data_IF_150895060726
#
_entry.id   IF_150895060726
#
_cell.length_a   1.000
_cell.length_b   1.000
_cell.length_c   1.000
_cell.angle_alpha   90.00
_cell.angle_beta   90.00
_cell.angle_gamma   90.00
#
_symmetry.space_group_name_H-M   'P 1'
#
loop_
_entity.id
_entity.type
_entity.pdbx_description
1 polymer ?
#
# COMPACT_ATOMS: atom_id res chain seq x y z
N UNK A 1 3.99 19.01 51.92
CA UNK A 1 4.57 19.53 50.73
C UNK A 1 4.21 18.62 49.56
N UNK A 2 3.50 18.77 48.92
CA UNK A 2 2.69 18.25 47.67
C UNK A 2 4.30 17.59 46.67
N UNK A 3 4.06 16.37 47.16
CA UNK A 3 4.55 15.37 45.50
C UNK A 3 3.56 15.40 44.86
N UNK A 4 3.38 16.04 43.23
CA UNK A 4 2.52 16.45 42.30
C UNK A 4 2.56 14.48 41.72
N UNK A 5 1.72 13.94 41.12
CA UNK A 5 1.35 13.10 40.34
C UNK A 5 2.25 13.77 38.89
N UNK A 6 3.30 13.45 37.97
CA UNK A 6 3.42 13.52 36.66
C UNK A 6 2.94 12.40 36.04
N UNK A 7 1.46 12.09 35.52
CA UNK A 7 0.81 11.58 34.61
C UNK A 7 1.66 12.04 33.20
N UNK A 8 2.78 11.27 32.73
CA UNK A 8 3.21 11.31 31.56
C UNK A 8 2.21 10.59 30.35
N UNK A 9 0.96 10.76 30.24
CA UNK A 9 0.42 10.58 28.87
C UNK A 9 1.08 11.00 27.72
N UNK A 10 2.10 9.76 27.44
CA UNK A 10 2.61 9.42 26.25
C UNK A 10 1.34 9.43 25.12
N UNK A 11 0.74 10.52 24.30
CA UNK A 11 0.12 10.49 23.14
C UNK A 11 1.25 9.72 22.25
N UNK A 12 0.98 8.28 22.23
CA UNK A 12 1.86 8.05 21.18
C UNK A 12 0.77 8.08 19.86
N UNK A 13 0.67 9.53 18.75
CA UNK A 13 0.41 9.30 17.69
C UNK A 13 0.15 8.19 16.92
N UNK A 14 -0.31 7.64 16.12
CA UNK A 14 -0.77 6.82 15.30
C UNK A 14 -0.42 7.91 13.82
N UNK A 15 0.88 7.43 13.93
CA UNK A 15 1.24 8.00 12.56
C UNK A 15 0.84 6.74 11.35
N UNK A 16 0.23 6.71 10.76
CA UNK A 16 -0.26 6.06 9.31
C UNK A 16 0.95 6.06 9.34
N UNK A 17 1.64 4.96 9.55
CA UNK A 17 2.89 3.88 9.03
C UNK A 17 3.14 3.96 7.33
N UNK A 18 3.55 4.82 6.54
CA UNK A 18 3.23 4.69 5.16
C UNK A 18 4.05 3.70 4.61
N UNK A 19 2.89 2.82 4.35
CA UNK A 19 3.62 1.44 3.16
C UNK A 19 4.25 2.08 1.92
N UNK A 20 5.86 1.12 2.24
CA UNK A 20 6.88 1.21 1.09
C UNK A 20 6.41 -0.14 0.17
N UNK A 21 6.97 0.66 -1.20
CA UNK A 21 7.28 -0.10 -2.38
C UNK A 21 8.25 -1.48 -2.06
N UNK A 22 9.30 -0.61 -1.49
CA UNK A 22 10.50 -1.30 -1.55
C UNK A 22 11.34 -1.24 -2.17
N UNK A 23 11.14 -0.02 -3.52
CA UNK A 23 11.92 0.59 -4.42
C UNK A 23 12.76 1.44 -4.04
N UNK A 24 14.30 1.64 -4.15
CA UNK A 24 14.99 2.53 -4.47
C UNK A 24 14.60 3.59 -4.75
N UNK A 25 14.96 5.26 -5.31
CA UNK A 25 14.61 5.99 -5.18
C UNK A 25 15.38 7.29 -5.09
N UNK A 26 15.72 8.17 -6.55
CA UNK A 26 16.49 9.32 -6.44
C UNK A 26 16.25 10.49 -7.25
N UNK A 27 16.94 11.41 -7.77
CA UNK A 27 16.99 11.76 -8.59
C UNK A 27 16.81 11.14 -10.25
N UNK A 28 17.84 10.26 -10.08
CA UNK A 28 18.42 9.43 -11.44
C UNK A 28 17.11 8.25 -11.41
N UNK A 29 16.31 7.87 -10.40
CA UNK A 29 15.38 7.00 -10.54
C UNK A 29 14.33 7.34 -9.85
N UNK A 30 13.12 7.93 -10.57
CA UNK A 30 11.98 8.31 -9.76
C UNK A 30 10.94 7.42 -9.41
N UNK A 31 10.24 7.12 -8.46
CA UNK A 31 8.99 6.37 -8.08
C UNK A 31 8.09 6.74 -9.37
N UNK A 32 6.98 5.46 -9.43
CA UNK A 32 6.22 5.09 -9.91
C UNK A 32 5.28 6.30 -9.46
N UNK A 33 4.23 5.92 -10.25
CA UNK A 33 3.40 7.52 -10.26
C UNK A 33 1.85 7.53 -9.09
N UNK A 34 2.03 6.18 -8.92
CA UNK A 34 1.74 5.72 -7.84
C UNK A 34 2.02 6.18 -6.09
N UNK A 35 3.47 6.28 -6.41
CA UNK A 35 4.36 6.15 -5.43
C UNK A 35 5.22 7.67 -5.37
N UNK A 36 5.73 7.98 -4.34
CA UNK A 36 6.33 9.49 -3.50
C UNK A 36 7.87 8.60 -3.03
N UNK A 37 9.13 9.21 -3.65
CA UNK A 37 10.10 9.08 -3.03
C UNK A 37 10.53 10.28 -1.72
N UNK A 38 10.95 9.32 -0.54
CA UNK A 38 11.14 9.56 0.54
C UNK A 38 12.84 9.22 0.93
N UNK A 39 13.49 11.06 1.29
CA UNK A 39 14.67 10.61 1.10
C UNK A 39 15.12 9.84 2.59
N UNK A 40 16.27 9.00 2.21
CA UNK A 40 16.81 8.49 3.99
C UNK A 40 17.31 8.78 4.65
N UNK A 41 17.76 10.12 4.33
CA UNK A 41 18.59 10.91 5.07
C UNK A 41 17.84 12.38 5.06
N UNK A 42 18.08 13.13 6.56
CA UNK A 42 17.28 14.01 6.53
C UNK A 42 17.63 15.32 6.34
N UNK A 43 17.08 16.21 6.46
CA UNK A 43 17.11 17.68 5.39
C UNK A 43 17.77 17.19 3.84
N UNK A 44 17.74 16.43 3.16
CA UNK A 44 18.41 16.29 2.02
C UNK A 44 17.68 16.65 0.76
N UNK A 45 18.04 17.50 0.11
CA UNK A 45 17.21 17.91 -1.19
C UNK A 45 17.97 16.74 -2.45
N UNK A 46 16.75 15.77 -2.98
CA UNK A 46 17.47 15.12 -4.24
C UNK A 46 18.64 13.63 -3.57
N UNK A 47 18.25 13.19 -2.70
CA UNK A 47 18.98 12.04 -2.03
C UNK A 47 18.59 10.98 -2.12
N UNK A 48 19.39 9.95 -2.40
CA UNK A 48 18.38 8.58 -2.40
C UNK A 48 17.45 8.19 -1.45
N UNK A 49 16.32 7.76 -1.40
CA UNK A 49 15.33 7.56 -0.70
C UNK A 49 14.37 6.20 -0.89
N UNK A 50 13.57 5.68 -0.45
CA UNK A 50 12.64 4.60 -1.01
C UNK A 50 11.10 5.72 -1.14
N UNK A 51 10.56 4.60 -2.52
CA UNK A 51 9.33 5.07 -2.75
C UNK A 51 8.18 4.28 -2.00
N UNK A 52 7.42 5.31 -1.72
CA UNK A 52 6.17 4.86 -0.54
C UNK A 52 4.90 5.30 -1.52
N UNK A 53 4.10 4.26 -1.19
CA UNK A 53 2.70 4.42 -1.92
C UNK A 53 1.53 5.30 -1.35
N UNK A 54 1.33 6.49 -2.49
CA UNK A 54 0.82 7.70 -1.78
C UNK A 54 -0.65 7.37 -1.22
N UNK A 55 -1.16 6.01 -0.97
CA UNK A 55 -2.04 5.73 -0.58
C UNK A 55 -1.80 4.70 0.35
N UNK A 56 -2.73 4.41 1.38
CA UNK A 56 -2.23 3.53 2.62
C UNK A 56 -3.71 2.87 3.23
N UNK A 57 -3.54 1.44 2.78
CA UNK A 57 -4.67 0.63 3.39
C UNK A 57 -4.51 0.07 4.90
N UNK A 58 -5.08 -0.60 5.81
CA UNK A 58 -4.94 -1.20 6.73
C UNK A 58 -4.36 -2.31 6.31
N UNK A 59 -3.37 -2.83 7.06
CA UNK A 59 -2.70 -3.99 6.81
C UNK A 59 -3.36 -4.81 7.86
N UNK A 60 -3.44 -6.48 6.54
CA UNK A 60 -4.24 -7.49 7.63
C UNK A 60 -3.13 -8.80 6.94
N UNK A 61 -3.58 -9.65 7.38
CA UNK A 61 -2.85 -11.02 7.24
C UNK A 61 -0.61 -11.04 7.35
N UNK A 62 -0.46 -11.71 7.34
CA UNK A 62 0.73 -12.22 7.37
C UNK A 62 0.97 -13.01 8.83
N UNK A 63 2.04 -13.60 9.06
CA UNK A 63 2.67 -14.13 10.23
C UNK A 63 3.16 -12.90 10.96
N UNK A 64 2.48 -12.91 12.13
CA UNK A 64 2.74 -11.59 13.38
C UNK A 64 2.73 -11.80 14.41
N UNK A 65 3.67 -11.34 15.00
CA UNK A 65 4.07 -11.59 16.11
C UNK A 65 2.75 -10.93 17.15
N UNK A 66 2.09 -9.68 17.12
CA UNK A 66 0.55 -9.61 17.31
C UNK A 66 -0.39 -9.28 16.12
N UNK A 67 -1.02 -10.11 15.28
CA UNK A 67 -2.12 -10.29 14.26
C UNK A 67 -2.67 -8.57 14.53
N UNK A 68 -2.85 -8.60 13.58
CA UNK A 68 -3.27 -7.53 13.14
C UNK A 68 -5.06 -7.41 13.22
N UNK A 69 -5.70 -6.23 13.69
CA UNK A 69 -7.34 -6.20 13.88
C UNK A 69 -8.19 -6.51 12.43
N UNK A 70 -9.00 -7.11 12.72
CA UNK A 70 -9.79 -7.35 11.64
C UNK A 70 -10.48 -6.07 10.72
N UNK A 71 -10.48 -6.76 9.24
CA UNK A 71 -10.47 -5.50 8.41
C UNK A 71 -12.30 -4.60 8.65
N UNK A 72 -11.82 -3.90 8.58
CA UNK A 72 -12.70 -2.79 8.29
C UNK A 72 -14.27 -3.05 7.77
N UNK A 73 -14.93 -2.48 8.10
CA UNK A 73 -16.50 -2.86 7.30
C UNK A 73 -16.75 -2.41 6.24
N UNK A 74 -16.38 -3.03 5.23
CA UNK A 74 -16.92 -2.83 3.50
C UNK A 74 -15.82 -3.07 3.02
N UNK A 75 -14.44 -4.11 3.74
CA UNK A 75 -13.01 -4.16 3.45
C UNK A 75 -12.89 -5.35 3.41
N UNK A 76 -12.09 -6.24 3.04
CA UNK A 76 -11.80 -7.55 2.91
C UNK A 76 -10.08 -7.45 2.92
N UNK A 77 -9.53 -8.77 3.36
CA UNK A 77 -7.94 -8.95 3.41
C UNK A 77 -7.89 -9.68 2.13
N UNK A 78 -7.06 -8.95 1.43
CA UNK A 78 -6.47 -9.36 0.11
C UNK A 78 -4.96 -9.33 0.32
N UNK A 79 -4.24 -10.13 -0.42
CA UNK A 79 -2.15 -9.71 -1.29
C UNK A 79 -2.73 -8.62 -1.18
N UNK A 80 -1.65 -7.40 -1.56
CA UNK A 80 -1.20 -6.47 -1.86
C UNK A 80 -1.07 -6.21 -3.49
N UNK A 81 -2.43 -6.13 -3.99
CA UNK A 81 -1.88 -5.94 -5.37
C UNK A 81 -1.18 -5.16 -6.02
N UNK A 82 -0.48 -3.94 -5.33
CA UNK A 82 0.13 -2.83 -5.79
C UNK A 82 1.85 -3.57 -5.52
N UNK A 83 2.25 -4.27 -5.37
CA UNK A 83 3.56 -5.20 -4.94
C UNK A 83 3.24 -6.20 -6.12
N UNK A 84 3.25 -6.54 -7.13
CA UNK A 84 3.17 -7.77 -8.19
C UNK A 84 3.92 -8.18 -8.02
N UNK A 85 4.04 -9.67 -8.68
CA UNK A 85 5.16 -10.84 -8.89
C UNK A 85 5.58 -10.95 -7.30
N UNK A 86 5.35 -10.59 -5.98
CA UNK A 86 5.06 -11.29 -4.61
C UNK A 86 4.71 -12.79 -4.53
N UNK A 87 4.76 -13.47 -3.57
CA UNK A 87 3.99 -14.60 -3.10
C UNK A 87 3.18 -13.73 -2.43
N UNK A 88 2.80 -12.85 -1.24
CA UNK A 88 1.98 -12.05 -1.12
C UNK A 88 2.00 -13.05 0.51
N UNK A 89 0.60 -13.12 0.69
CA UNK A 89 0.39 -13.80 1.99
C UNK A 89 0.91 -15.27 2.08
N UNK A 90 0.96 -15.90 0.81
CA UNK A 90 1.57 -16.98 0.95
C UNK A 90 2.92 -17.18 1.19
N UNK A 91 3.91 -16.26 1.58
CA UNK A 91 5.31 -16.33 1.92
C UNK A 91 5.13 -15.23 2.81
N UNK A 92 3.79 -15.61 3.76
CA UNK A 92 3.94 -14.63 5.16
C UNK A 92 3.77 -13.17 5.43
N UNK A 93 3.98 -12.37 3.91
CA UNK A 93 4.10 -10.82 3.91
C UNK A 93 2.63 -10.59 4.27
N UNK A 94 2.56 -8.90 5.18
CA UNK A 94 0.94 -8.36 4.91
C UNK A 94 0.55 -8.03 3.78
N UNK A 95 -0.82 -8.61 3.63
CA UNK A 95 -1.64 -7.82 2.85
C UNK A 95 -2.21 -6.53 3.44
N UNK A 96 -3.55 -6.24 2.25
CA UNK A 96 -4.38 -4.78 3.03
C UNK A 96 -5.09 -5.54 2.51
N UNK A 97 -6.40 -4.40 3.44
CA UNK A 97 -7.63 -4.71 3.67
C UNK A 97 -8.45 -3.74 2.52
N UNK A 98 -8.29 -4.54 0.98
CA UNK A 98 -9.04 -3.63 0.26
C UNK A 98 -10.52 -3.41 0.37
N UNK A 99 -11.45 -2.62 -0.75
CA UNK A 99 -12.55 -2.75 -0.85
C UNK A 99 -12.87 -4.40 -0.91
N UNK A 100 -14.13 -4.27 -0.59
CA UNK A 100 -15.06 -5.36 -1.27
C UNK A 100 -15.68 -5.48 -2.52
N UNK A 101 -15.95 -3.97 -2.62
CA UNK A 101 -16.53 -3.58 -4.52
C UNK A 101 -15.55 -2.56 -4.85
N UNK A 102 -14.48 -2.92 -5.51
CA UNK A 102 -13.59 -1.65 -5.56
C UNK A 102 -13.84 -1.54 -6.95
N UNK A 103 -13.83 0.02 -7.21
CA UNK A 103 -14.06 0.07 -8.98
C UNK A 103 -13.26 -0.62 -9.76
N UNK A 104 -13.84 -0.70 -10.81
CA UNK A 104 -13.16 -1.22 -11.77
C UNK A 104 -12.25 -0.46 -12.56
N UNK A 105 -10.78 -0.93 -13.52
CA UNK A 105 -10.11 0.12 -14.59
C UNK A 105 -9.48 -1.06 -14.90
N UNK A 106 -8.67 0.00 -16.23
CA UNK A 106 -8.50 -0.91 -17.12
C UNK A 106 -9.17 -1.55 -18.09
N UNK A 107 -8.75 -2.83 -18.67
CA UNK A 107 -10.21 -3.72 -19.28
C UNK A 107 -9.56 -3.30 -20.88
N UNK A 108 -10.43 -4.41 -22.02
CA UNK A 108 -10.47 -3.28 -23.19
C UNK A 108 -10.84 -2.04 -23.90
N UNK A 109 -12.03 -1.59 -22.50
CA UNK A 109 -12.78 0.29 -22.57
C UNK A 109 -11.55 1.11 -21.76
N UNK A 110 -10.49 0.89 -21.39
CA UNK A 110 -9.12 1.41 -20.63
C UNK A 110 -9.91 2.45 -19.81
N UNK A 111 -10.79 1.50 -18.75
CA UNK A 111 -11.76 2.67 -17.88
C UNK A 111 -10.57 3.17 -16.69
N UNK A 112 -10.37 4.53 -16.70
CA UNK A 112 -9.76 5.31 -15.38
C UNK A 112 -10.32 5.03 -13.91
N UNK A 113 -9.21 5.22 -12.92
CA UNK A 113 -9.64 5.12 -11.71
C UNK A 113 -10.00 6.48 -11.52
N UNK A 114 -10.77 7.04 -10.04
CA UNK A 114 -10.84 8.05 -9.60
C UNK A 114 -9.65 8.96 -9.26
N UNK A 115 -10.32 10.36 -9.14
CA UNK A 115 -8.81 10.91 -8.47
C UNK A 115 -8.22 10.36 -7.32
N UNK A 116 -6.95 10.48 -7.12
CA UNK A 116 -6.52 9.74 -6.03
C UNK A 116 -6.35 8.21 -5.92
N UNK A 117 -6.89 7.95 -6.92
CA UNK A 117 -6.24 6.13 -7.14
C UNK A 117 -6.20 5.71 -8.21
N UNK A 118 -5.38 4.75 -8.34
CA UNK A 118 -4.46 4.04 -9.27
C UNK A 118 -4.93 2.78 -9.86
N UNK A 119 -4.62 2.29 -10.86
CA UNK A 119 -5.37 1.10 -11.57
C UNK A 119 -4.12 -0.30 -11.25
N UNK A 120 -4.36 -1.27 -10.34
CA UNK A 120 -3.87 -2.40 -10.25
C UNK A 120 -4.69 -3.85 -10.92
N UNK A 121 -4.16 -4.74 -10.83
CA UNK A 121 -4.14 -6.08 -11.40
C UNK A 121 -5.61 -6.08 -10.64
N UNK A 122 -6.23 -7.36 -10.73
CA UNK A 122 -7.50 -7.84 -10.09
C UNK A 122 -6.60 -9.10 -9.60
N UNK A 123 -6.46 -9.16 -8.36
CA UNK A 123 -5.95 -10.71 -7.98
C UNK A 123 -6.95 -11.21 -7.45
N UNK A 124 -8.04 -11.12 -7.92
CA UNK A 124 -9.12 -12.33 -8.03
C UNK A 124 -9.30 -12.52 -9.05
N UNK A 125 -9.05 -12.09 -10.54
CA UNK A 125 -9.02 -12.85 -11.51
C UNK A 125 -7.53 -13.63 -12.03
N UNK A 126 -7.70 -14.49 -13.51
CA UNK A 126 -7.17 -15.79 -13.90
C UNK A 126 -6.51 -14.76 -14.74
N UNK A 127 -6.39 -13.23 -14.71
CA UNK A 127 -6.20 -12.54 -16.32
C UNK A 127 -4.89 -12.25 -16.28
N UNK A 128 -3.32 -12.35 -16.67
CA UNK A 128 -1.93 -12.47 -16.34
C UNK A 128 -1.62 -11.11 -17.25
N UNK A 129 -1.83 -9.93 -17.35
CA UNK A 129 -1.53 -8.43 -18.09
C UNK A 129 -0.38 -9.15 -18.54
N UNK A 130 0.95 -10.00 -18.26
CA UNK A 130 2.40 -10.26 -18.82
C UNK A 130 2.23 -11.13 -19.67
N UNK A 131 1.08 -11.93 -19.94
CA UNK A 131 0.74 -13.34 -21.11
C UNK A 131 0.38 -12.84 -21.83
N UNK A 132 -0.42 -11.47 -22.49
CA UNK A 132 -1.52 -11.62 -23.27
C UNK A 132 -2.71 -10.20 -23.18
N UNK A 133 -2.49 -9.78 -21.88
CA UNK A 133 -3.75 -8.60 -21.58
C UNK A 133 -3.54 -7.10 -21.15
N UNK A 134 -3.63 -6.78 -22.72
CA UNK A 134 -3.66 -5.14 -22.36
C UNK A 134 -5.11 -5.18 -22.04
N UNK A 135 -6.12 -5.90 -21.92
CA UNK A 135 -7.53 -6.15 -21.45
C UNK A 135 -7.29 -6.01 -20.64
N UNK A 136 -6.61 -6.79 -19.64
CA UNK A 136 -7.05 -7.44 -18.41
C UNK A 136 -7.93 -6.18 -17.22
N UNK A 137 -8.60 -6.71 -16.68
CA UNK A 137 -9.61 -6.02 -15.89
C UNK A 137 -9.00 -5.30 -14.32
N UNK A 138 -8.23 -4.50 -14.03
CA UNK A 138 -7.71 -3.86 -12.71
C UNK A 138 -8.87 -3.72 -11.97
N UNK A 139 -8.27 -3.07 -10.77
CA UNK A 139 -9.19 -2.45 -9.53
C UNK A 139 -8.76 -1.13 -9.20
N UNK A 140 -9.27 -0.38 -8.78
CA UNK A 140 -8.75 0.90 -8.10
C UNK A 140 -8.92 0.86 -6.57
N UNK A 141 -7.65 1.52 -6.43
CA UNK A 141 -6.74 1.13 -4.85
C UNK A 141 -5.93 2.62 -4.92
#
# INVERSE_FOLDING_TARGET
>A
MLFQNILLAATIGLAAASQSTGQSCGKAKPCPTDAVCKPTQKNCKDCPGICYFKNTYQTCGGFRAKPPPPCKKGTKCVDDPRTPGDCGMACDKPGICAPKKPKRCGGFQGLGCPKGLYCYDDPSDSCDPKKGGADCSGICL
#
